data_IF_847232072550
#
_entry.id   IF_847232072550
#
_cell.length_a   1.000
_cell.length_b   1.000
_cell.length_c   1.000
_cell.angle_alpha   90.00
_cell.angle_beta   90.00
_cell.angle_gamma   90.00
#
_symmetry.space_group_name_H-M   'P 1'
#
loop_
_entity.id
_entity.type
_entity.pdbx_description
1 polymer ?
#
# COMPACT_ATOMS: atom_id res chain seq x y z
N UNK A 1 11.80 -5.73 5.74
CA UNK A 1 11.93 -4.49 4.74
C UNK A 1 12.41 -5.65 3.52
N UNK A 2 11.44 -5.30 2.06
CA UNK A 2 11.76 -5.63 1.08
C UNK A 2 13.12 -5.35 0.25
N UNK A 3 13.58 -5.97 -0.87
CA UNK A 3 14.95 -5.50 -1.19
C UNK A 3 14.65 -4.33 -2.05
N UNK A 4 13.52 -4.22 -2.98
CA UNK A 4 13.28 -3.28 -3.85
C UNK A 4 13.25 -1.85 -3.18
N UNK A 5 12.10 -2.33 -2.16
CA UNK A 5 11.93 -0.56 -1.19
C UNK A 5 13.12 0.03 -0.69
N UNK A 6 14.20 -1.07 0.00
CA UNK A 6 15.19 -0.33 1.01
C UNK A 6 16.61 -0.13 -0.82
N UNK A 7 16.39 -0.08 -1.55
CA UNK A 7 17.18 -0.12 -2.81
C UNK A 7 16.32 1.62 -2.98
N UNK A 8 15.45 1.73 -3.36
CA UNK A 8 14.23 2.85 -3.80
C UNK A 8 14.77 4.07 -2.76
N UNK A 9 14.49 3.36 -1.58
CA UNK A 9 15.00 4.61 0.14
C UNK A 9 16.63 4.66 -0.26
N UNK A 10 17.43 3.82 -0.01
CA UNK A 10 18.91 3.94 -0.34
C UNK A 10 19.46 4.99 -1.50
N UNK A 11 18.23 5.22 -2.87
CA UNK A 11 19.05 5.92 -3.96
C UNK A 11 18.20 7.21 -3.16
N UNK A 12 17.29 7.67 -2.78
CA UNK A 12 16.48 8.63 -2.31
C UNK A 12 17.42 9.84 -1.68
N UNK A 13 17.77 8.75 -0.06
CA UNK A 13 18.94 9.55 0.53
C UNK A 13 19.75 10.05 0.04
N UNK A 14 20.75 8.73 -1.19
CA UNK A 14 22.20 9.05 -1.48
C UNK A 14 22.06 10.33 -2.26
N UNK A 15 20.79 10.80 -3.15
CA UNK A 15 20.41 11.84 -4.15
C UNK A 15 20.36 13.28 -2.83
N UNK A 16 19.58 12.82 -2.11
CA UNK A 16 19.03 13.89 -1.34
C UNK A 16 20.16 14.34 -0.57
N UNK A 17 21.05 13.52 0.15
CA UNK A 17 22.02 14.37 1.03
C UNK A 17 23.34 14.65 -0.19
N UNK A 18 23.62 14.25 -1.41
CA UNK A 18 23.92 14.54 -2.52
C UNK A 18 23.71 16.36 -2.38
N UNK A 19 22.60 16.52 -2.84
CA UNK A 19 21.99 17.79 -3.54
C UNK A 19 21.61 18.60 -1.81
N UNK A 20 21.66 18.69 -1.16
CA UNK A 20 21.44 19.55 0.39
C UNK A 20 23.08 19.74 1.09
N UNK A 21 23.78 18.87 0.92
CA UNK A 21 24.97 18.55 2.00
C UNK A 21 26.29 18.79 1.16
N UNK A 22 25.91 18.14 -0.48
CA UNK A 22 27.43 17.70 -1.01
C UNK A 22 28.15 16.37 -0.55
N UNK A 23 27.61 15.78 0.81
CA UNK A 23 27.83 14.42 0.64
C UNK A 23 27.53 13.59 0.71
N UNK A 24 27.69 12.16 0.40
CA UNK A 24 27.29 10.92 0.36
C UNK A 24 26.93 9.91 0.81
N UNK A 25 26.35 8.98 0.88
CA UNK A 25 26.15 7.70 1.73
C UNK A 25 26.11 6.93 0.23
N UNK A 26 27.13 5.69 0.79
CA UNK A 26 27.23 4.51 -0.49
C UNK A 26 25.63 3.41 -0.26
N UNK A 27 25.22 3.56 -1.73
CA UNK A 27 24.17 2.75 -1.73
C UNK A 27 24.44 1.18 -1.05
N UNK A 28 25.43 1.12 -1.57
CA UNK A 28 26.21 -0.21 -1.28
C UNK A 28 26.18 -1.19 0.10
N UNK A 29 26.71 0.00 0.74
CA UNK A 29 26.81 0.26 2.06
C UNK A 29 24.99 0.09 2.76
N UNK A 30 24.51 0.88 3.02
CA UNK A 30 23.16 0.84 3.02
C UNK A 30 22.21 -0.27 3.02
N UNK A 31 22.88 -1.06 1.75
CA UNK A 31 22.25 -2.27 1.19
C UNK A 31 22.94 -3.73 2.46
N UNK A 32 24.23 -3.19 2.42
CA UNK A 32 24.78 -4.47 2.98
C UNK A 32 24.60 -4.91 4.71
N UNK A 33 24.72 -3.19 5.18
CA UNK A 33 24.77 -3.03 6.55
C UNK A 33 23.51 -2.91 7.23
N UNK A 34 22.67 -3.41 8.25
CA UNK A 34 21.76 -2.42 8.95
C UNK A 34 22.37 -1.21 9.91
N UNK A 35 23.58 -1.25 10.26
CA UNK A 35 24.50 -0.22 11.18
C UNK A 35 24.40 0.97 10.27
N UNK A 36 24.50 0.70 8.96
CA UNK A 36 24.65 1.79 8.13
C UNK A 36 23.42 2.13 7.89
N UNK A 37 22.09 1.58 7.83
CA UNK A 37 20.90 2.08 7.39
C UNK A 37 20.58 2.84 8.54
N UNK A 38 21.19 2.50 10.17
CA UNK A 38 20.68 3.17 11.59
C UNK A 38 21.17 4.65 11.38
N UNK A 39 22.60 4.41 10.96
CA UNK A 39 23.29 6.02 11.01
C UNK A 39 22.80 6.54 9.66
N UNK A 40 22.64 6.21 8.57
CA UNK A 40 21.76 7.58 8.12
C UNK A 40 20.38 7.53 8.33
N UNK A 41 19.50 7.09 9.38
CA UNK A 41 18.20 7.24 9.67
C UNK A 41 18.54 8.36 10.76
N UNK A 42 19.64 8.51 11.12
CA UNK A 42 19.89 9.32 12.31
C UNK A 42 20.23 10.87 11.82
N UNK A 43 21.59 11.25 10.95
CA UNK A 43 21.88 11.61 10.12
C UNK A 43 21.03 12.42 9.36
N UNK A 44 19.74 11.46 8.76
CA UNK A 44 18.56 12.50 7.56
C UNK A 44 17.19 13.14 8.65
N UNK A 45 17.40 12.46 10.18
CA UNK A 45 16.79 13.15 11.29
C UNK A 45 17.37 14.36 11.97
N UNK A 46 18.81 14.22 12.01
CA UNK A 46 19.90 15.44 12.36
C UNK A 46 20.07 16.46 11.14
N UNK A 47 19.50 16.41 10.67
CA UNK A 47 19.83 17.03 8.91
C UNK A 47 18.82 18.35 8.91
N UNK A 48 17.23 18.43 9.78
CA UNK A 48 16.55 19.26 9.70
C UNK A 48 15.49 19.52 8.73
N UNK A 49 16.14 18.33 7.56
CA UNK A 49 15.61 18.82 6.00
C UNK A 49 14.10 18.17 6.11
N UNK A 50 12.97 18.53 5.52
CA UNK A 50 11.68 17.63 6.13
C UNK A 50 11.66 16.57 5.35
N UNK A 51 12.01 16.58 4.39
CA UNK A 51 12.02 15.49 2.99
C UNK A 51 13.33 14.46 3.61
N UNK A 52 14.35 14.84 4.03
CA UNK A 52 15.42 13.77 4.71
C UNK A 52 14.75 12.93 6.15
N UNK A 53 13.57 13.65 6.54
CA UNK A 53 12.85 13.34 8.12
C UNK A 53 11.87 12.30 7.68
N UNK A 54 11.31 12.63 6.08
CA UNK A 54 9.86 11.59 5.82
C UNK A 54 10.58 10.34 5.48
N UNK A 55 11.63 10.52 4.76
CA UNK A 55 12.77 9.42 4.40
C UNK A 55 13.29 8.52 5.36
N UNK A 56 13.70 9.33 6.31
CA UNK A 56 14.35 8.51 7.53
C UNK A 56 13.03 7.66 8.34
N UNK A 57 11.90 8.92 8.53
CA UNK A 57 10.24 7.43 8.75
C UNK A 57 10.17 6.10 8.21
N UNK A 58 10.16 6.49 6.95
CA UNK A 58 9.84 5.41 5.80
C UNK A 58 10.45 4.40 5.77
N UNK A 59 12.08 4.90 6.00
CA UNK A 59 13.31 3.58 6.29
C UNK A 59 12.90 3.08 7.84
N UNK A 60 12.97 3.60 8.35
CA UNK A 60 12.65 2.79 9.86
C UNK A 60 11.55 1.99 9.83
N UNK A 61 10.15 2.91 9.37
CA UNK A 61 9.07 1.56 9.59
C UNK A 61 9.04 0.49 8.46
N UNK A 62 9.93 0.38 7.29
CA UNK A 62 10.36 -0.73 6.43
C UNK A 62 11.03 -1.21 7.31
N UNK A 63 11.51 -1.20 8.41
CA UNK A 63 12.94 -1.91 9.13
C UNK A 63 12.44 -2.94 10.42
N UNK A 64 11.53 -2.02 10.88
CA UNK A 64 10.80 -1.84 12.61
C UNK A 64 9.19 -3.03 11.72
N UNK A 65 9.45 -3.12 10.15
CA UNK A 65 7.52 -4.22 10.03
C UNK A 65 7.80 -5.55 10.57
N UNK A 66 7.12 -5.62 11.38
CA UNK A 66 7.57 -7.27 11.32
C UNK A 66 7.39 -8.05 10.59
N UNK A 67 7.55 -8.89 10.20
CA UNK A 67 7.52 -10.11 8.97
C UNK A 67 6.52 -10.68 9.79
N UNK A 68 4.93 -10.36 9.17
CA UNK A 68 3.78 -10.70 9.40
C UNK A 68 3.79 -12.01 8.49
N UNK A 69 3.56 -13.23 9.52
CA UNK A 69 3.79 -14.58 9.10
C UNK A 69 2.87 -14.38 7.75
N UNK A 70 3.41 -14.54 6.90
CA UNK A 70 2.44 -14.77 5.31
C UNK A 70 1.27 -15.94 5.37
N UNK A 71 0.23 -15.81 5.15
CA UNK A 71 -0.76 -16.21 5.46
C UNK A 71 -0.35 -16.64 3.10
N UNK A 72 -0.69 -17.70 2.85
CA UNK A 72 -0.39 -18.40 1.61
C UNK A 72 -1.45 -17.82 0.98
N UNK A 73 -1.32 -17.05 0.20
CA UNK A 73 -2.34 -16.36 -1.18
C UNK A 73 -2.66 -15.18 -0.99
N UNK A 74 -2.13 -14.60 -0.46
CA UNK A 74 -2.22 -12.40 -0.20
C UNK A 74 -1.18 -11.83 -0.98
N UNK A 75 -1.00 -11.79 -2.54
CA UNK A 75 -0.17 -11.01 -3.17
C UNK A 75 -0.50 -9.62 -2.71
N UNK A 76 0.64 -8.95 -2.38
CA UNK A 76 0.25 -7.42 -2.06
C UNK A 76 -0.08 -6.78 -2.94
N UNK A 77 -1.12 -5.78 -2.95
CA UNK A 77 -2.17 -5.30 -4.07
C UNK A 77 -1.88 -3.65 -3.47
N UNK A 78 -0.71 -2.67 -4.27
CA UNK A 78 0.05 -1.42 -3.81
C UNK A 78 -1.07 -0.47 -4.44
N UNK A 79 -2.49 -0.88 -4.67
CA UNK A 79 -3.14 0.47 -5.00
C UNK A 79 -4.80 0.04 -4.39
N UNK A 80 -5.41 0.81 -4.53
CA UNK A 80 -6.70 1.09 -3.49
C UNK A 80 -7.73 0.44 -5.01
N UNK A 81 -7.36 0.73 -6.20
CA UNK A 81 -8.08 -0.01 -6.92
C UNK A 81 -7.98 -1.17 -6.94
N UNK A 82 -7.18 -2.31 -6.59
CA UNK A 82 -6.64 -3.67 -6.73
C UNK A 82 -7.66 -4.57 -5.65
N UNK A 83 -8.38 -3.80 -4.34
CA UNK A 83 -9.05 -4.01 -3.74
C UNK A 83 -10.40 -4.55 -4.08
N UNK A 84 -10.48 -3.76 -5.30
CA UNK A 84 -12.54 -4.08 -6.03
C UNK A 84 -12.43 -5.60 -6.61
N UNK A 85 -11.51 -6.28 -7.05
CA UNK A 85 -11.23 -7.16 -7.66
C UNK A 85 -12.14 -8.59 -6.92
N UNK A 86 -13.46 -8.36 -6.25
CA UNK A 86 -14.20 -9.09 -5.90
C UNK A 86 -15.21 -9.85 -6.84
N UNK A 87 -14.75 -11.79 -7.63
CA UNK A 87 -15.19 -12.04 -8.41
C UNK A 87 -14.81 -12.57 -9.56
N UNK A 88 -13.63 -13.69 -9.27
CA UNK A 88 -13.50 -14.51 -10.56
C UNK A 88 -13.00 -16.02 -9.88
N UNK A 89 -14.41 -16.76 -8.89
CA UNK A 89 -14.38 -18.24 -8.99
C UNK A 89 -13.19 -18.77 -8.43
N UNK A 90 -13.32 -18.54 -6.99
CA UNK A 90 -12.82 -19.98 -5.83
C UNK A 90 -13.95 -19.64 -4.74
N UNK A 91 -14.91 -20.19 -4.55
CA UNK A 91 -15.64 -20.37 -3.58
C UNK A 91 -14.70 -21.51 -2.68
N UNK A 92 -14.49 -21.42 -1.94
CA UNK A 92 -14.45 -22.23 -0.38
C UNK A 92 -15.65 -22.15 0.50
N UNK A 93 -16.21 -23.18 0.54
CA UNK A 93 -17.50 -23.45 1.63
C UNK A 93 -17.13 -23.38 2.93
N UNK A 94 -17.43 -22.52 3.49
CA UNK A 94 -17.23 -22.43 5.08
C UNK A 94 -18.79 -22.89 5.37
N UNK A 95 -19.23 -24.11 5.70
CA UNK A 95 -20.46 -24.24 6.64
C UNK A 95 -20.47 -23.36 7.70
N UNK A 96 -21.47 -22.35 7.76
CA UNK A 96 -21.87 -22.13 8.89
C UNK A 96 -23.52 -20.94 8.31
N UNK A 97 -24.58 -22.25 8.83
CA UNK A 97 -26.09 -21.37 9.37
C UNK A 97 -26.78 -20.44 8.39
N UNK A 98 -27.67 -21.18 7.61
CA UNK A 98 -28.88 -20.48 7.28
C UNK A 98 -29.14 -19.85 8.35
N UNK A 99 -29.65 -18.33 7.81
CA UNK A 99 -30.36 -17.30 8.19
C UNK A 99 -31.33 -16.84 7.26
N UNK A 100 -32.51 -16.89 6.93
CA UNK A 100 -33.52 -16.68 5.59
C UNK A 100 -33.13 -15.24 5.67
N UNK A 101 -32.44 -14.56 5.04
CA UNK A 101 -32.84 -13.11 4.06
C UNK A 101 -33.69 -13.56 3.09
N UNK A 102 -35.05 -12.91 2.83
CA UNK A 102 -35.84 -12.71 2.27
C UNK A 102 -35.23 -12.18 1.05
N UNK A 103 -35.40 -12.97 -0.47
CA UNK A 103 -34.89 -12.47 -1.56
C UNK A 103 -35.65 -11.00 -2.13
N UNK A 104 -34.75 -10.12 -2.20
CA UNK A 104 -35.32 -8.52 -2.40
C UNK A 104 -35.38 -8.56 -3.54
N UNK A 105 -36.52 -7.97 -3.75
CA UNK A 105 -37.18 -7.67 -4.82
C UNK A 105 -37.09 -6.83 -6.02
N UNK A 106 -35.23 -6.78 -6.30
CA UNK A 106 -34.60 -6.07 -7.33
C UNK A 106 -34.58 -7.26 -8.22
N UNK A 107 -34.46 -8.13 -7.78
CA UNK A 107 -34.27 -9.36 -8.75
C UNK A 107 -34.85 -10.00 -9.94
N UNK A 108 -35.99 -8.95 -9.50
CA UNK A 108 -37.29 -9.29 -10.54
C UNK A 108 -36.90 -8.53 -11.98
N UNK A 109 -36.53 -8.68 -13.74
CA UNK A 109 -36.17 -7.91 -14.35
C UNK A 109 -37.43 -7.45 -14.76
N UNK A 110 -38.47 -7.48 -14.62
CA UNK A 110 -39.75 -6.40 -15.00
C UNK A 110 -39.81 -5.28 -13.87
N UNK A 111 -38.81 -4.99 -12.98
CA UNK A 111 -38.68 -3.88 -12.40
C UNK A 111 -37.57 -2.61 -13.11
N UNK A 112 -37.09 -3.29 -14.09
CA UNK A 112 -36.29 -2.29 -15.35
C UNK A 112 -36.27 -1.20 -16.07
N UNK A 113 -38.29 -1.37 -16.31
CA UNK A 113 -38.90 -1.15 -17.50
C UNK A 113 -39.84 0.45 -17.39
N UNK A 114 -39.55 0.77 -16.33
CA UNK A 114 -40.22 2.09 -15.74
C UNK A 114 -39.77 3.57 -15.18
N UNK A 115 -39.51 3.97 -16.83
CA UNK A 115 -38.81 5.58 -16.51
C UNK A 115 -39.43 5.91 -17.64
N UNK A 116 -40.76 6.19 -17.96
CA UNK A 116 -41.43 7.15 -19.00
C UNK A 116 -41.53 8.51 -18.11
N UNK A 117 -40.56 9.21 -18.25
CA UNK A 117 -40.29 10.92 -17.67
C UNK A 117 -41.51 11.50 -17.55
N UNK A 118 -41.92 12.46 -16.76
CA UNK A 118 -43.11 13.47 -16.53
C UNK A 118 -43.16 14.28 -17.95
N UNK A 119 -44.42 15.00 -18.42
CA UNK A 119 -44.42 16.14 -19.45
C UNK A 119 -44.38 17.00 -18.88
N UNK A 120 -43.94 18.04 -20.08
CA UNK A 120 -43.21 19.28 -20.44
C UNK A 120 -44.59 20.13 -20.68
N UNK A 121 -45.05 21.04 -20.21
CA UNK A 121 -46.46 22.16 -20.71
C UNK A 121 -46.07 22.97 -21.75
N UNK A 122 -46.39 23.15 -21.83
CA UNK A 122 -47.34 24.56 -22.95
C UNK A 122 -48.55 24.85 -23.09
#
# INVERSE_FOLDING_TARGET
MDTSTRLRLATRIHFALLRHYGQKVEIGELMKSEGEVREAIWVCEASGDAELAAIARQLREANDAPETPEVPGRVPQDTAWASETSGFGVSRPVELEMTAQAPANWLKPSTWGRRSGPARHS
#
